data_IF_316561696718
#
_entry.id   IF_316561696718
#
_cell.length_a   1.000
_cell.length_b   1.000
_cell.length_c   1.000
_cell.angle_alpha   90.00
_cell.angle_beta   90.00
_cell.angle_gamma   90.00
#
_symmetry.space_group_name_H-M   'P 1'
#
loop_
_entity.id
_entity.type
_entity.pdbx_description
1 polymer ?
#
# COMPACT_ATOMS: atom_id res chain seq x y z
N UNK A 1 6.02 -8.43 -14.31
CA UNK A 1 4.83 -9.84 -14.63
C UNK A 1 3.53 -8.91 -14.96
N UNK A 2 2.71 -8.01 -13.44
CA UNK A 2 1.60 -7.63 -13.84
C UNK A 2 1.84 -6.49 -15.28
N UNK A 3 3.12 -5.67 -15.58
CA UNK A 3 2.38 -4.72 -16.92
C UNK A 3 2.66 -6.12 -18.01
N UNK A 4 3.46 -6.90 -18.02
CA UNK A 4 3.54 -8.12 -19.02
C UNK A 4 1.93 -8.74 -19.29
N UNK A 5 1.40 -9.23 -17.95
CA UNK A 5 -0.06 -9.47 -17.94
C UNK A 5 -1.17 -8.80 -18.36
N UNK A 6 -1.05 -7.20 -17.65
CA UNK A 6 -1.79 -6.21 -18.90
C UNK A 6 -1.55 -6.21 -20.18
N UNK A 7 -0.87 -6.45 -20.86
CA UNK A 7 0.19 -6.01 -22.49
C UNK A 7 -0.46 -7.28 -22.92
N UNK A 8 -0.81 -8.41 -22.26
CA UNK A 8 -0.95 -9.80 -23.15
C UNK A 8 -2.34 -9.97 -23.14
N UNK A 9 -3.03 -8.92 -22.38
CA UNK A 9 -4.77 -9.11 -21.92
C UNK A 9 -5.13 -10.45 -21.11
N UNK A 10 -4.30 -10.71 -20.22
CA UNK A 10 -4.46 -11.83 -19.39
C UNK A 10 -4.92 -11.42 -18.64
N UNK A 11 -6.41 -11.53 -18.11
CA UNK A 11 -7.15 -11.09 -16.85
C UNK A 11 -7.04 -11.98 -15.51
N UNK A 12 -7.45 -12.78 -15.63
CA UNK A 12 -7.00 -13.48 -14.50
C UNK A 12 -5.98 -13.72 -14.02
N UNK A 13 -4.67 -13.70 -14.92
CA UNK A 13 -3.54 -14.18 -14.09
C UNK A 13 -2.95 -12.38 -13.91
N UNK A 14 -3.84 -10.82 -14.39
CA UNK A 14 -3.77 -10.24 -13.72
C UNK A 14 -4.19 -9.52 -12.50
N UNK A 15 -5.55 -10.13 -12.50
CA UNK A 15 -6.21 -9.86 -10.96
C UNK A 15 -5.98 -11.15 -10.23
N UNK A 16 -4.73 -12.00 -10.41
CA UNK A 16 -4.16 -12.85 -9.14
C UNK A 16 -2.96 -11.94 -8.74
N UNK A 17 -2.28 -11.63 -10.01
CA UNK A 17 -1.39 -10.51 -9.06
C UNK A 17 -1.76 -9.20 -8.54
N UNK A 18 -2.59 -8.91 -8.94
CA UNK A 18 -3.25 -7.56 -8.07
C UNK A 18 -3.77 -7.75 -6.82
N UNK A 19 -4.76 -9.25 -6.36
CA UNK A 19 -4.58 -9.48 -5.44
C UNK A 19 -3.56 -9.74 -4.47
N UNK A 20 -2.41 -10.65 -5.18
CA UNK A 20 -1.51 -10.60 -3.82
C UNK A 20 -0.55 -9.18 -3.69
N UNK A 21 -0.89 -8.23 -4.37
CA UNK A 21 -0.38 -6.70 -3.84
C UNK A 21 -0.88 -6.21 -2.50
N UNK A 22 -2.55 -7.15 -2.89
CA UNK A 22 -3.28 -6.09 -2.42
C UNK A 22 -3.16 -6.54 -0.86
N UNK A 23 -3.16 -7.87 -0.86
CA UNK A 23 -2.97 -8.85 0.31
C UNK A 23 -1.36 -8.52 1.29
N UNK A 24 -0.53 -7.60 0.26
CA UNK A 24 0.53 -7.13 1.17
C UNK A 24 0.53 -5.78 1.55
N UNK A 25 -0.22 -5.02 1.20
CA UNK A 25 -1.22 -3.39 1.44
C UNK A 25 -1.80 -4.06 2.49
N UNK A 26 -2.43 -4.45 2.71
CA UNK A 26 -3.78 -4.70 3.66
C UNK A 26 -3.23 -4.71 4.69
N UNK A 27 -3.80 -4.09 5.83
CA UNK A 27 -2.95 -4.04 7.32
C UNK A 27 -2.18 -3.75 7.55
N UNK A 28 -1.35 -3.24 6.50
CA UNK A 28 0.17 -2.92 6.99
C UNK A 28 -0.20 -1.51 7.24
N UNK A 29 1.14 -0.92 7.92
CA UNK A 29 1.50 0.54 8.10
C UNK A 29 1.66 1.21 7.20
N UNK A 30 1.44 2.77 6.84
CA UNK A 30 1.38 3.87 5.90
C UNK A 30 3.19 3.89 5.71
N UNK A 31 3.95 3.97 6.47
CA UNK A 31 5.26 3.76 6.74
C UNK A 31 5.66 2.61 6.08
N UNK A 32 5.55 1.64 6.62
CA UNK A 32 5.66 -0.36 5.74
C UNK A 32 5.68 -0.13 4.17
N UNK A 33 4.11 0.50 4.12
CA UNK A 33 3.91 0.26 2.89
C UNK A 33 4.93 1.38 1.72
N UNK A 34 5.50 2.65 2.69
CA UNK A 34 6.12 3.42 1.72
C UNK A 34 7.62 2.83 1.57
N UNK A 35 8.04 2.14 2.75
CA UNK A 35 9.22 1.62 2.45
C UNK A 35 9.50 0.64 1.47
N UNK A 36 8.38 -0.78 1.82
CA UNK A 36 8.09 -1.98 0.80
C UNK A 36 8.06 -0.90 -0.76
N UNK A 37 7.56 -0.43 -1.07
CA UNK A 37 7.47 0.33 -1.92
C UNK A 37 8.48 1.27 -3.16
N UNK A 38 9.19 1.84 -1.85
CA UNK A 38 10.32 2.31 -1.96
C UNK A 38 10.01 3.90 -2.53
N UNK A 39 8.54 3.89 -1.89
CA UNK A 39 7.83 5.74 -2.15
C UNK A 39 8.30 6.27 -1.33
N UNK A 40 9.04 7.51 -1.52
CA UNK A 40 9.24 8.51 -0.82
C UNK A 40 8.25 9.91 -0.25
N UNK A 41 8.16 9.86 0.89
CA UNK A 41 7.10 10.69 1.63
C UNK A 41 7.60 12.60 1.17
N UNK A 42 6.45 12.90 0.01
CA UNK A 42 6.19 14.43 -0.25
C UNK A 42 5.92 15.05 0.80
N UNK A 43 5.13 14.89 1.88
CA UNK A 43 4.43 15.92 2.34
C UNK A 43 5.13 16.96 3.17
N UNK A 44 4.96 17.42 3.31
CA UNK A 44 5.22 18.20 4.58
C UNK A 44 4.90 18.01 5.91
N UNK A 45 5.55 17.65 6.61
CA UNK A 45 4.81 17.45 8.54
C UNK A 45 3.43 18.06 8.56
N UNK A 46 3.44 19.06 8.33
CA UNK A 46 1.64 19.77 8.57
C UNK A 46 0.44 19.19 8.03
N UNK A 47 0.76 18.99 6.35
CA UNK A 47 0.26 18.03 5.87
C UNK A 47 -0.44 16.86 5.71
N UNK A 48 0.88 16.28 6.23
CA UNK A 48 0.78 14.67 6.86
C UNK A 48 -0.30 14.71 7.81
N UNK A 49 -0.07 15.83 9.15
CA UNK A 49 -0.88 15.72 10.44
C UNK A 49 -2.18 16.12 10.15
N UNK A 50 -2.35 16.76 9.32
CA UNK A 50 -3.90 16.99 8.91
C UNK A 50 -4.40 15.97 8.23
N UNK A 51 -3.53 15.07 7.19
CA UNK A 51 -4.03 13.83 6.54
C UNK A 51 -4.38 12.51 7.53
N UNK A 52 -3.46 12.44 8.54
CA UNK A 52 -3.65 11.36 9.63
C UNK A 52 -5.09 11.73 10.44
N UNK A 53 -4.83 12.97 10.71
CA UNK A 53 -6.18 13.93 11.36
C UNK A 53 -7.51 13.39 10.83
N UNK A 54 -7.39 13.66 9.06
CA UNK A 54 -8.65 13.96 8.57
C UNK A 54 -8.88 12.36 8.27
N UNK A 55 -7.90 11.00 8.05
CA UNK A 55 -8.12 10.06 7.72
C UNK A 55 -8.35 9.22 9.36
N UNK A 56 -8.69 9.81 10.39
CA UNK A 56 -8.18 8.74 11.95
C UNK A 56 -9.39 8.00 11.53
N UNK A 57 -10.36 7.77 11.37
CA UNK A 57 -11.62 7.10 11.17
C UNK A 57 -11.37 5.97 10.35
N UNK A 58 -10.42 5.95 9.48
CA UNK A 58 -9.69 4.88 8.53
C UNK A 58 -8.32 4.50 9.37
N UNK A 59 -7.73 4.96 10.52
CA UNK A 59 -6.59 4.53 10.79
C UNK A 59 -7.10 2.97 11.82
N UNK A 60 -6.61 2.61 10.74
CA UNK A 60 -6.23 0.64 10.56
C UNK A 60 -6.56 0.13 11.81
N UNK A 61 -7.92 0.04 12.45
CA UNK A 61 -7.84 -0.75 13.18
C UNK A 61 -7.26 -2.40 12.69
N UNK A 62 -6.39 -3.00 13.97
CA UNK A 62 -5.75 -3.92 13.03
C UNK A 62 -4.54 -3.90 12.06
N UNK A 63 -3.51 -2.74 12.11
CA UNK A 63 -2.37 -2.83 11.99
C UNK A 63 -1.18 -4.06 12.11
N UNK A 64 -1.10 -5.33 11.70
CA UNK A 64 0.32 -6.29 12.02
C UNK A 64 1.31 -5.28 12.20
N UNK A 65 2.12 -6.12 13.13
CA UNK A 65 3.64 -5.39 13.36
C UNK A 65 3.85 -5.67 12.14
N UNK A 66 4.83 -4.60 11.78
CA UNK A 66 5.41 -4.47 10.78
C UNK A 66 6.82 -5.32 10.54
N UNK A 67 6.61 -6.11 9.36
CA UNK A 67 7.79 -7.45 9.55
C UNK A 67 8.82 -6.08 9.41
N UNK A 68 10.08 -6.76 9.94
CA UNK A 68 11.85 -6.35 10.01
C UNK A 68 12.07 -6.71 8.29
N UNK A 69 11.92 -5.80 7.28
CA UNK A 69 12.59 -5.77 5.80
C UNK A 69 13.83 -5.65 6.00
#
# INVERSE_FOLDING_TARGET
MMVAANYLDAKELLEMLLQAVADKIKNKSVEYVRRYFGVENGYTAEEEAELRKRYEWAAFENVDPDDDI
#
